data_IF_794012576426
#
_entry.id   IF_794012576426
#
_cell.length_a   1.000
_cell.length_b   1.000
_cell.length_c   1.000
_cell.angle_alpha   90.00
_cell.angle_beta   90.00
_cell.angle_gamma   90.00
#
_symmetry.space_group_name_H-M   'P 1'
#
loop_
_entity.id
_entity.type
_entity.pdbx_description
1 polymer ?
#
# COMPACT_ATOMS: atom_id res chain seq x y z
N UNK A 1 -6.41 6.40 9.45
CA UNK A 1 -7.58 7.28 8.74
C UNK A 1 -9.17 7.57 9.74
N UNK A 2 -9.98 8.57 9.24
CA UNK A 2 -10.79 8.79 10.18
C UNK A 2 -12.24 8.16 9.20
N UNK A 3 -13.19 7.97 10.45
CA UNK A 3 -14.36 6.80 9.76
C UNK A 3 -15.52 8.33 9.55
N UNK A 4 -15.80 7.97 8.68
CA UNK A 4 -16.84 8.60 7.51
C UNK A 4 -17.82 9.33 8.44
N UNK A 5 -18.54 8.11 9.16
CA UNK A 5 -19.43 8.53 10.35
C UNK A 5 -18.87 9.51 11.33
N UNK A 6 -17.78 10.01 11.50
CA UNK A 6 -17.17 11.22 12.09
C UNK A 6 -17.67 12.78 11.60
N UNK A 7 -18.20 12.52 10.62
CA UNK A 7 -18.12 14.11 9.42
C UNK A 7 -19.76 14.09 9.35
N UNK A 8 -20.15 14.98 10.51
CA UNK A 8 -21.59 15.66 10.75
C UNK A 8 -22.18 16.41 9.38
N UNK A 9 -22.89 16.64 9.25
CA UNK A 9 -23.36 17.50 8.10
C UNK A 9 -23.68 17.75 6.69
N UNK A 10 -22.94 16.43 6.44
CA UNK A 10 -22.59 15.84 5.12
C UNK A 10 -24.22 15.20 4.14
N UNK A 11 -25.27 15.80 5.17
CA UNK A 11 -26.79 15.26 4.16
C UNK A 11 -26.62 14.11 4.39
N UNK A 12 -25.88 13.09 4.40
CA UNK A 12 -26.25 11.83 3.66
C UNK A 12 -26.77 11.05 5.04
N UNK A 13 -28.06 10.48 4.73
CA UNK A 13 -29.29 9.30 5.55
C UNK A 13 -28.50 8.45 5.71
N UNK A 14 -28.72 7.65 6.90
CA UNK A 14 -28.64 6.37 7.48
C UNK A 14 -28.37 5.15 6.85
N UNK A 15 -29.55 5.25 5.75
CA UNK A 15 -29.37 4.35 4.72
C UNK A 15 -28.20 4.69 3.48
N UNK A 16 -27.53 5.84 3.03
CA UNK A 16 -26.89 6.07 2.25
C UNK A 16 -25.79 5.41 3.23
N UNK A 17 -25.60 5.56 4.07
CA UNK A 17 -24.10 5.30 4.59
C UNK A 17 -24.20 3.88 5.00
N UNK A 18 -25.11 3.22 5.16
CA UNK A 18 -24.80 1.88 5.35
C UNK A 18 -24.62 1.40 3.71
N UNK A 19 -24.96 1.78 2.55
CA UNK A 19 -24.67 1.91 1.14
C UNK A 19 -23.41 1.65 0.84
N UNK A 20 -23.18 3.33 1.29
CA UNK A 20 -21.35 3.56 0.93
C UNK A 20 -20.49 2.02 2.03
N UNK A 21 -20.69 1.98 3.26
CA UNK A 21 -20.13 0.92 4.19
C UNK A 21 -20.01 -0.55 3.23
N UNK A 22 -21.12 -1.03 2.98
CA UNK A 22 -21.85 -1.92 2.10
C UNK A 22 -20.28 -2.22 0.93
N UNK A 23 -20.25 -1.10 0.24
CA UNK A 23 -19.32 -0.95 -1.00
C UNK A 23 -17.55 -0.51 -0.72
N UNK A 24 -17.71 -0.58 0.59
CA UNK A 24 -16.03 -0.74 1.46
C UNK A 24 -15.50 0.54 1.14
N UNK A 25 -16.50 1.73 1.40
CA UNK A 25 -16.56 3.31 1.66
C UNK A 25 -16.53 3.56 2.50
N UNK A 26 -15.51 3.51 4.00
CA UNK A 26 -15.62 3.69 5.02
C UNK A 26 -15.41 4.93 5.65
N UNK A 27 -14.23 5.36 5.08
CA UNK A 27 -13.38 6.63 5.36
C UNK A 27 -13.08 7.68 4.41
N UNK A 28 -12.79 9.01 5.05
CA UNK A 28 -13.53 10.36 3.94
C UNK A 28 -12.10 10.14 2.71
N UNK A 29 -10.73 9.27 2.64
CA UNK A 29 -10.19 9.08 1.87
C UNK A 29 -10.70 8.21 0.68
N UNK A 30 -11.51 6.96 1.08
CA UNK A 30 -12.00 6.22 -0.03
C UNK A 30 -13.26 7.45 -0.86
N UNK A 31 -14.60 7.91 0.28
CA UNK A 31 -15.37 8.44 -0.87
C UNK A 31 -14.49 9.80 -1.74
N UNK A 32 -13.51 10.33 -1.44
CA UNK A 32 -12.83 11.63 -2.01
C UNK A 32 -12.52 10.88 -3.29
N UNK A 33 -11.96 9.94 -2.94
CA UNK A 33 -10.82 9.30 -4.04
C UNK A 33 -12.10 8.22 -5.17
N UNK A 34 -13.56 7.97 -4.41
CA UNK A 34 -14.36 7.00 -5.21
C UNK A 34 -14.79 8.26 -6.53
N UNK A 35 -14.78 7.84 -7.56
CA UNK A 35 -15.74 8.49 -8.83
C UNK A 35 -17.04 9.18 -8.66
N UNK A 36 -17.17 10.14 -9.31
CA UNK A 36 -18.68 11.25 -8.77
C UNK A 36 -19.37 10.40 -9.34
N UNK A 37 -19.30 9.60 -10.94
CA UNK A 37 -20.01 8.85 -11.43
C UNK A 37 -20.54 7.47 -10.73
N UNK A 38 -19.37 6.58 -9.88
CA UNK A 38 -19.57 5.60 -9.24
C UNK A 38 -20.94 5.88 -7.78
N UNK A 39 -20.09 7.12 -7.03
CA UNK A 39 -20.89 7.40 -6.20
C UNK A 39 -22.55 8.02 -6.28
N UNK A 40 -22.59 8.55 -7.41
CA UNK A 40 -24.43 8.62 -7.98
C UNK A 40 -25.06 7.57 -8.18
N UNK A 41 -24.09 6.52 -8.72
CA UNK A 41 -25.07 5.13 -9.31
C UNK A 41 -25.24 4.71 -8.15
N UNK A 42 -24.28 4.45 -6.66
CA UNK A 42 -24.41 4.15 -5.29
C UNK A 42 -25.48 4.55 -4.86
N UNK A 43 -25.51 6.36 -4.82
CA UNK A 43 -26.68 6.83 -3.58
C UNK A 43 -27.45 7.49 -4.23
N UNK A 44 -27.50 7.75 -5.55
CA UNK A 44 -28.56 8.28 -6.89
C UNK A 44 -28.58 9.56 -6.14
N UNK A 45 -27.82 9.97 -5.51
CA UNK A 45 -27.74 11.61 -5.51
C UNK A 45 -27.58 12.32 -6.43
N UNK A 46 -27.76 13.79 -6.55
CA UNK A 46 -27.57 14.57 -7.54
C UNK A 46 -26.09 15.18 -8.01
N UNK A 47 -25.50 15.01 -8.76
CA UNK A 47 -24.27 15.19 -9.08
C UNK A 47 -23.51 16.37 -8.57
N UNK A 48 -24.70 17.88 -8.18
CA UNK A 48 -24.13 19.17 -7.40
C UNK A 48 -24.02 18.41 -6.04
N UNK A 49 -24.99 17.83 -4.96
CA UNK A 49 -24.58 17.05 -4.04
C UNK A 49 -23.87 16.44 -3.69
N UNK A 50 -22.87 15.33 -4.63
CA UNK A 50 -21.82 14.31 -4.48
C UNK A 50 -20.61 15.52 -4.31
N UNK A 51 -20.81 16.49 -5.36
CA UNK A 51 -19.48 17.81 -5.31
C UNK A 51 -19.38 18.60 -3.97
N UNK A 52 -20.75 18.54 -3.49
CA UNK A 52 -20.90 19.75 -2.41
C UNK A 52 -20.20 18.61 -1.13
N UNK A 53 -20.76 17.17 -0.58
CA UNK A 53 -19.94 16.69 0.37
C UNK A 53 -18.59 16.45 -0.16
N UNK A 54 -18.06 16.15 -1.61
CA UNK A 54 -16.77 16.42 -1.38
C UNK A 54 -15.74 17.41 -1.84
N UNK A 55 -16.48 18.57 -1.69
CA UNK A 55 -15.63 19.99 -1.03
C UNK A 55 -16.06 20.14 -0.08
N UNK A 56 -16.52 19.84 1.46
CA UNK A 56 -16.68 19.51 2.57
C UNK A 56 -15.63 18.90 3.48
N UNK A 57 -15.59 17.44 2.55
CA UNK A 57 -14.63 16.30 2.79
C UNK A 57 -13.30 17.10 2.41
N UNK A 58 -13.25 17.85 1.54
CA UNK A 58 -11.67 18.36 0.86
C UNK A 58 -11.41 19.56 1.36
N UNK A 59 -11.96 20.34 1.73
CA UNK A 59 -11.62 21.82 2.29
C UNK A 59 -10.50 21.90 3.21
N UNK A 60 -10.77 20.96 4.47
CA UNK A 60 -9.57 21.16 5.17
C UNK A 60 -9.11 19.39 5.58
N UNK A 61 -9.00 18.47 4.67
CA UNK A 61 -8.62 17.04 3.87
C UNK A 61 -7.07 17.60 3.36
N UNK A 62 -7.28 17.96 1.71
CA UNK A 62 -6.02 18.58 1.08
C UNK A 62 -4.85 19.50 1.90
N UNK A 63 -5.03 20.56 2.25
CA UNK A 63 -4.26 21.53 2.91
C UNK A 63 -3.85 20.71 4.24
N UNK A 64 -4.67 19.91 4.96
CA UNK A 64 -4.11 19.31 6.13
C UNK A 64 -2.94 18.47 5.46
N UNK A 65 -3.29 17.80 4.27
CA UNK A 65 -2.59 16.00 3.88
C UNK A 65 -1.11 16.68 2.97
N UNK A 66 -1.14 18.17 2.84
CA UNK A 66 -0.61 18.62 2.25
C UNK A 66 0.78 19.20 3.12
N UNK A 67 -0.13 19.62 4.36
CA UNK A 67 1.01 19.78 5.44
C UNK A 67 1.55 18.83 6.09
N UNK A 68 0.99 17.89 6.20
CA UNK A 68 1.10 16.56 7.28
C UNK A 68 2.48 15.85 6.63
N UNK A 69 2.52 16.40 4.81
CA UNK A 69 3.27 15.42 3.86
C UNK A 69 4.72 16.52 3.89
N UNK A 70 4.47 17.58 3.90
CA UNK A 70 5.28 18.87 4.16
C UNK A 70 6.32 18.47 5.56
N UNK A 71 5.22 18.40 6.82
CA UNK A 71 6.18 17.80 7.64
C UNK A 71 6.25 16.72 7.54
N UNK A 72 6.35 15.65 6.97
CA UNK A 72 6.33 14.16 6.76
C UNK A 72 7.42 14.17 6.28
N UNK A 73 7.96 14.73 5.26
CA UNK A 73 9.27 15.06 4.36
C UNK A 73 10.46 14.91 4.59
N UNK A 74 10.17 15.44 6.54
CA UNK A 74 11.53 15.52 6.98
C UNK A 74 12.15 14.37 7.96
N UNK A 75 11.02 13.11 7.77
CA UNK A 75 10.97 12.48 8.81
C UNK A 75 10.62 10.88 8.42
N UNK A 76 10.17 10.93 6.80
CA UNK A 76 10.18 9.40 6.57
C UNK A 76 10.84 8.52 6.67
N UNK A 77 10.73 7.23 7.34
CA UNK A 77 10.88 5.91 6.97
C UNK A 77 11.88 5.55 5.78
N UNK A 78 13.09 5.82 5.96
CA UNK A 78 14.52 5.23 4.88
C UNK A 78 14.04 3.51 5.35
N UNK A 79 13.65 2.71 3.84
CA UNK A 79 13.78 1.44 3.81
C UNK A 79 15.22 1.14 2.90
N UNK A 80 15.70 0.55 3.40
CA UNK A 80 17.33 -0.40 2.54
C UNK A 80 17.24 -1.49 1.90
N UNK A 81 17.28 -1.57 0.95
CA UNK A 81 17.39 -3.28 0.14
C UNK A 81 18.06 -4.17 1.10
N UNK A 82 19.35 -3.87 1.85
CA UNK A 82 19.64 -4.93 3.00
C UNK A 82 20.78 -5.38 1.48
N UNK A 83 21.15 -4.89 0.31
CA UNK A 83 22.32 -5.04 -0.22
C UNK A 83 23.29 -3.97 0.11
N UNK A 84 24.15 -3.77 0.35
CA UNK A 84 25.39 -3.24 0.67
C UNK A 84 25.86 -2.18 -0.43
N UNK A 85 25.93 -3.03 -1.66
CA UNK A 85 26.50 -2.20 -3.38
C UNK A 85 25.20 -1.26 -3.55
N UNK A 86 23.61 -1.79 -3.53
CA UNK A 86 23.06 -1.71 -4.20
C UNK A 86 22.77 -0.30 -3.35
N UNK A 87 22.42 -0.19 -1.98
CA UNK A 87 22.07 0.52 -1.05
C UNK A 87 23.40 1.99 -1.28
N UNK A 88 24.46 1.52 -1.32
CA UNK A 88 25.46 2.71 -1.47
C UNK A 88 25.09 3.16 -3.04
N UNK A 89 24.54 2.75 -4.28
CA UNK A 89 24.80 2.86 -5.51
C UNK A 89 23.34 4.16 -5.37
N UNK A 90 22.37 3.39 -4.57
CA UNK A 90 21.32 4.54 -4.21
C UNK A 90 21.09 5.52 -3.33
N UNK A 91 22.18 5.54 -2.86
CA UNK A 91 21.94 6.56 -1.61
C UNK A 91 21.74 8.06 -1.84
N UNK A 92 21.58 8.75 -2.54
CA UNK A 92 21.15 9.69 -2.97
C UNK A 92 19.55 9.89 -3.69
N UNK A 93 18.98 8.43 -3.89
CA UNK A 93 17.94 8.23 -4.23
C UNK A 93 17.05 6.67 -3.16
N UNK A 94 17.06 6.94 -2.47
CA UNK A 94 16.56 5.84 -1.19
C UNK A 94 15.60 5.60 -1.38
N UNK A 95 14.94 4.82 -1.46
CA UNK A 95 13.69 4.04 -0.92
C UNK A 95 13.20 5.03 0.35
N UNK A 96 12.13 5.62 0.54
CA UNK A 96 11.36 6.33 1.16
C UNK A 96 10.00 5.51 1.35
N UNK A 97 9.15 6.05 2.50
CA UNK A 97 7.96 5.79 2.17
C UNK A 97 7.00 6.75 1.68
N UNK A 98 5.93 5.83 0.87
CA UNK A 98 5.15 6.85 0.10
C UNK A 98 6.07 6.90 -1.60
N UNK A 99 7.13 6.83 -1.69
CA UNK A 99 8.01 6.41 -3.00
C UNK A 99 7.73 5.24 -4.05
N UNK A 100 7.58 5.12 -5.00
CA UNK A 100 7.64 3.64 -6.00
C UNK A 100 9.07 3.80 -6.47
N UNK A 101 9.40 2.76 -6.30
CA UNK A 101 10.13 1.71 -7.41
C UNK A 101 9.92 1.18 -8.66
N UNK A 102 10.96 1.26 -9.45
CA UNK A 102 10.72 0.23 -10.98
C UNK A 102 12.00 -0.74 -11.26
N UNK A 103 11.66 -1.75 -10.45
CA UNK A 103 12.66 -2.66 -11.70
C UNK A 103 12.25 -2.89 -12.81
N UNK A 104 13.28 -2.67 -13.68
CA UNK A 104 13.39 -2.74 -15.03
C UNK A 104 14.34 -4.05 -15.99
N UNK A 105 14.18 -4.64 -17.04
CA UNK A 105 15.17 -5.75 -17.47
C UNK A 105 14.65 -6.66 -18.02
N UNK A 106 15.39 -7.41 -19.06
CA UNK A 106 15.40 -8.63 -19.76
C UNK A 106 14.42 -9.97 -18.88
N UNK A 107 13.60 -11.01 -19.42
CA UNK A 107 13.49 -12.10 -18.66
C UNK A 107 14.96 -12.48 -18.71
N UNK A 108 15.20 -13.21 -16.80
CA UNK A 108 15.90 -14.17 -16.95
C UNK A 108 17.28 -12.80 -16.00
N UNK A 109 16.85 -11.68 -16.22
CA UNK A 109 18.33 -10.54 -15.40
C UNK A 109 18.14 -10.56 -14.07
N UNK A 110 17.34 -11.57 -13.37
CA UNK A 110 17.18 -12.15 -12.11
C UNK A 110 16.37 -10.63 -11.04
N UNK A 111 15.14 -9.94 -11.93
CA UNK A 111 14.23 -9.10 -11.04
C UNK A 111 13.56 -9.83 -10.12
N UNK A 112 13.31 -11.32 -10.14
CA UNK A 112 12.33 -11.76 -9.19
C UNK A 112 13.03 -12.39 -7.93
N UNK A 113 14.68 -12.23 -8.00
CA UNK A 113 15.88 -12.85 -7.20
C UNK A 113 15.89 -11.84 -6.40
N UNK A 114 16.15 -10.67 -6.63
CA UNK A 114 16.22 -8.93 -6.18
C UNK A 114 14.90 -8.91 -5.18
N UNK A 115 13.41 -8.86 -5.69
CA UNK A 115 12.33 -9.22 -5.10
C UNK A 115 12.22 -9.92 -3.81
N UNK A 116 13.02 -11.30 -3.83
CA UNK A 116 12.84 -12.44 -2.68
C UNK A 116 13.82 -11.48 -1.75
N UNK A 117 14.81 -11.42 -2.44
CA UNK A 117 16.03 -10.86 -1.51
C UNK A 117 15.94 -9.64 -0.26
N UNK A 118 15.11 -8.51 -1.32
CA UNK A 118 14.91 -8.03 -0.60
C UNK A 118 13.76 -7.70 0.42
N UNK A 119 12.77 -8.48 0.06
CA UNK A 119 11.68 -8.83 1.12
C UNK A 119 11.89 -9.92 2.24
N UNK A 120 12.78 -10.43 2.13
CA UNK A 120 13.99 -11.10 3.49
C UNK A 120 14.78 -10.35 4.16
N UNK A 121 15.06 -9.30 3.31
CA UNK A 121 15.66 -8.62 4.27
C UNK A 121 14.98 -7.31 4.99
N UNK A 122 13.95 -6.93 4.52
CA UNK A 122 12.82 -6.22 5.42
C UNK A 122 12.29 -6.89 6.22
N UNK A 123 12.23 -8.29 6.02
CA UNK A 123 11.12 -8.50 6.92
C UNK A 123 12.74 -8.58 8.41
N UNK A 124 13.38 -9.31 8.03
CA UNK A 124 14.61 -9.65 9.18
C UNK A 124 14.62 -8.03 9.60
N UNK A 125 14.79 -7.21 9.64
CA UNK A 125 15.05 -5.75 9.64
C UNK A 125 13.57 -5.51 10.70
N UNK A 126 12.94 -5.87 10.75
CA UNK A 126 11.61 -6.07 11.65
C UNK A 126 10.46 -4.93 11.27
N UNK A 127 10.75 -4.31 9.92
CA UNK A 127 10.00 -3.33 9.51
C UNK A 127 8.50 -3.71 8.98
N UNK A 128 8.37 -4.92 9.80
CA UNK A 128 6.74 -5.22 10.20
C UNK A 128 6.59 -6.50 8.49
N UNK A 129 5.15 -6.55 8.53
CA UNK A 129 4.50 -7.32 7.29
C UNK A 129 4.92 -6.29 5.83
N UNK A 130 5.09 -7.71 5.02
CA UNK A 130 5.41 -7.43 3.93
C UNK A 130 4.49 -8.22 2.55
N UNK A 131 3.71 -6.70 2.04
CA UNK A 131 2.70 -7.63 0.80
C UNK A 131 3.74 -8.05 -0.60
N UNK A 132 3.54 -8.88 -0.74
CA UNK A 132 4.02 -9.58 -2.48
C UNK A 132 2.98 -9.77 -3.15
N UNK A 133 2.44 -9.05 -4.00
CA UNK A 133 2.15 -9.61 -5.20
C UNK A 133 2.41 -10.42 -6.43
N UNK A 134 2.12 -11.52 -6.55
CA UNK A 134 2.68 -12.00 -7.46
C UNK A 134 1.76 -12.10 -8.89
N UNK A 135 1.69 -12.01 -9.81
CA UNK A 135 1.02 -11.72 -10.96
C UNK A 135 1.60 -13.33 -12.14
N UNK A 136 2.38 -14.03 -11.62
CA UNK A 136 2.89 -14.54 -12.74
C UNK A 136 3.19 -15.96 -11.91
N UNK A 137 3.13 -16.69 -10.91
CA UNK A 137 3.05 -17.53 -10.23
C UNK A 137 4.25 -17.87 -9.68
N UNK A 138 5.49 -16.99 -9.72
CA UNK A 138 6.95 -16.69 -9.65
C UNK A 138 7.30 -16.96 -8.45
N UNK A 139 6.63 -16.46 -7.32
CA UNK A 139 7.02 -16.64 -6.19
C UNK A 139 7.25 -18.09 -5.23
N UNK A 140 8.46 -17.86 -4.78
CA UNK A 140 8.89 -19.33 -4.13
C UNK A 140 9.13 -19.46 -2.94
N UNK A 141 8.52 -19.82 -1.64
CA UNK A 141 8.81 -19.85 -0.29
C UNK A 141 9.90 -20.88 -0.18
N UNK A 142 10.22 -22.12 -0.93
CA UNK A 142 11.49 -22.38 -0.76
C UNK A 142 12.23 -21.99 -0.90
N UNK A 143 12.30 -20.86 -1.87
CA UNK A 143 13.61 -20.19 -2.48
C UNK A 143 13.71 -18.86 -1.21
N UNK A 144 12.73 -18.68 -0.89
CA UNK A 144 12.63 -17.37 0.08
C UNK A 144 13.85 -17.87 1.63
N UNK A 145 12.90 -19.63 1.65
CA UNK A 145 14.19 -20.16 2.40
C UNK A 145 15.64 -20.79 2.74
N UNK A 146 15.89 -20.80 1.24
CA UNK A 146 17.23 -20.81 0.83
C UNK A 146 17.95 -19.40 1.23
N UNK A 147 17.48 -18.29 0.98
CA UNK A 147 18.03 -17.40 1.06
C UNK A 147 17.99 -16.80 3.18
N UNK A 148 17.25 -17.42 3.17
CA UNK A 148 16.99 -17.05 5.35
C UNK A 148 18.43 -18.00 5.49
N UNK A 149 18.48 -18.91 4.84
CA UNK A 149 19.58 -20.17 5.25
C UNK A 149 21.26 -19.65 5.06
N UNK A 150 21.33 -19.17 3.80
CA UNK A 150 22.37 -18.32 2.99
C UNK A 150 22.85 -17.20 4.41
N UNK A 151 21.93 -16.52 4.77
CA UNK A 151 22.26 -15.68 5.85
C UNK A 151 22.21 -16.43 7.25
N UNK A 152 22.35 -17.76 7.49
CA UNK A 152 22.58 -18.35 8.49
C UNK A 152 21.28 -17.71 9.67
N UNK A 153 20.28 -18.04 9.21
CA UNK A 153 19.14 -17.21 9.83
C UNK A 153 18.43 -18.80 10.99
N UNK A 154 18.84 -18.76 11.86
CA UNK A 154 18.16 -20.18 12.55
C UNK A 154 16.85 -20.61 12.25
N UNK A 155 16.41 -22.05 12.06
CA UNK A 155 15.51 -22.65 11.37
C UNK A 155 14.33 -22.51 12.20
N UNK A 156 14.21 -21.86 13.08
CA UNK A 156 12.92 -21.56 13.91
C UNK A 156 12.78 -19.74 13.72
N UNK A 157 13.54 -19.03 13.92
CA UNK A 157 13.34 -18.06 13.62
C UNK A 157 12.38 -17.56 12.01
N UNK A 158 13.43 -18.55 11.07
CA UNK A 158 13.07 -18.62 9.46
C UNK A 158 11.14 -18.81 9.52
N UNK A 159 10.90 -19.62 10.36
CA UNK A 159 9.28 -19.73 9.82
C UNK A 159 8.87 -18.67 10.76
N UNK A 160 9.23 -17.69 11.41
CA UNK A 160 8.59 -16.35 12.22
C UNK A 160 8.66 -14.94 10.86
N UNK A 161 9.93 -14.98 10.73
CA UNK A 161 10.12 -13.93 9.29
C UNK A 161 9.32 -14.22 7.99
N UNK A 162 9.09 -15.46 7.75
CA UNK A 162 8.51 -15.86 6.52
C UNK A 162 7.08 -15.91 6.61
N UNK A 163 6.18 -15.60 8.03
CA UNK A 163 4.99 -15.15 8.23
C UNK A 163 4.88 -13.80 7.95
N UNK A 164 5.87 -12.97 7.91
CA UNK A 164 5.65 -11.87 7.83
C UNK A 164 5.27 -10.99 6.41
N UNK A 165 5.63 -12.49 5.17
CA UNK A 165 5.48 -11.98 4.14
C UNK A 165 4.42 -13.03 3.31
N UNK A 166 3.25 -11.64 3.52
CA UNK A 166 2.23 -12.26 2.79
C UNK A 166 2.36 -12.42 1.29
N UNK A 167 1.57 -13.17 0.81
CA UNK A 167 1.52 -13.09 -0.59
C UNK A 167 0.23 -13.28 -1.09
N UNK A 168 -0.13 -12.72 -2.18
CA UNK A 168 -1.19 -12.15 -2.67
C UNK A 168 -1.02 -12.77 -4.03
N UNK A 169 -1.78 -13.81 -5.08
CA UNK A 169 -1.97 -14.18 -6.64
C UNK A 169 -2.98 -13.82 -7.27
N UNK A 170 -2.74 -12.90 -8.22
CA UNK A 170 -3.52 -11.97 -9.29
C UNK A 170 -3.38 -12.09 -10.64
N UNK A 171 -4.59 -12.85 -10.71
CA UNK A 171 -4.78 -13.43 -12.36
C UNK A 171 -4.90 -12.23 -13.42
N UNK A 172 -5.76 -11.57 -12.76
CA UNK A 172 -6.47 -10.14 -13.50
C UNK A 172 -6.07 -8.63 -12.62
N UNK A 173 -6.31 -7.35 -13.24
CA UNK A 173 -6.51 -6.59 -12.62
C UNK A 173 -7.00 -6.16 -11.83
N UNK A 174 -8.32 -6.43 -11.74
CA UNK A 174 -9.77 -6.42 -10.97
C UNK A 174 -9.17 -7.16 -9.72
N UNK A 175 -8.65 -8.11 -9.47
CA UNK A 175 -8.75 -8.94 -8.53
C UNK A 175 -7.45 -7.98 -7.55
N UNK A 176 -7.01 -6.52 -7.95
CA UNK A 176 -6.30 -5.60 -7.10
C UNK A 176 -7.28 -4.84 -6.29
N UNK A 177 -8.41 -5.12 -5.39
CA UNK A 177 -9.24 -4.65 -4.34
C UNK A 177 -9.50 -4.44 -2.97
#
# INVERSE_FOLDING_TARGET
>A
MTDLRQFDGLGLSTYLMRKLQRKGILTRYELLMTSNEELINLTSLPEATILEIKQKLGEDYFPRQQSLVANQLTHRKLYTTGIENLDSLLARTPLKAGSVWEICGKSGAGKTQLCHTIAVNFVSQSHGTLLYIDTKCDFSGTRIMEILRCRNVPNDECGHLMQNILVERIDKAEDIC
#
